data_IF_494497230819
#
_entry.id   IF_494497230819
#
_cell.length_a   1.000
_cell.length_b   1.000
_cell.length_c   1.000
_cell.angle_alpha   90.00
_cell.angle_beta   90.00
_cell.angle_gamma   90.00
#
_symmetry.space_group_name_H-M   'P 1'
#
loop_
_entity.id
_entity.type
_entity.pdbx_description
1 polymer ?
#
# COMPACT_ATOMS: atom_id res chain seq x y z
N UNK A 1 32.50 -6.40 -27.00
CA UNK A 1 31.05 -6.52 -26.38
C UNK A 1 29.85 -7.09 -26.84
N UNK A 2 29.45 -7.87 -26.68
CA UNK A 2 27.76 -7.95 -27.05
C UNK A 2 26.83 -7.56 -26.37
N UNK A 3 25.86 -6.88 -26.88
CA UNK A 3 24.62 -6.39 -26.62
C UNK A 3 23.29 -7.57 -26.70
N UNK A 4 22.47 -8.01 -25.78
CA UNK A 4 21.28 -8.21 -26.05
C UNK A 4 20.32 -6.97 -26.02
N UNK A 5 19.69 -7.02 -26.87
CA UNK A 5 18.26 -6.34 -26.72
C UNK A 5 17.26 -7.18 -26.81
N UNK A 6 16.31 -6.40 -25.86
CA UNK A 6 15.51 -7.56 -25.15
C UNK A 6 13.82 -6.58 -25.81
N UNK A 7 12.97 -7.52 -26.27
CA UNK A 7 11.55 -6.81 -27.23
C UNK A 7 10.51 -7.88 -26.38
N UNK A 8 9.30 -7.32 -26.14
CA UNK A 8 8.40 -7.97 -25.43
C UNK A 8 7.18 -7.54 -25.60
N UNK A 9 5.87 -8.01 -26.48
CA UNK A 9 4.26 -7.27 -26.32
C UNK A 9 3.80 -8.48 -25.28
N UNK A 10 2.92 -7.76 -24.76
CA UNK A 10 1.78 -8.30 -24.16
C UNK A 10 0.09 -8.70 -24.97
N UNK A 11 -0.69 -10.14 -24.66
CA UNK A 11 -1.31 -9.97 -25.21
C UNK A 11 -2.87 -8.89 -25.03
N UNK A 12 -2.39 -8.26 -23.46
CA UNK A 12 -3.40 -7.51 -22.61
C UNK A 12 -3.16 -6.04 -23.38
N UNK A 13 -2.37 -5.94 -24.34
CA UNK A 13 -2.09 -4.51 -25.20
C UNK A 13 -2.83 -4.42 -26.54
N UNK A 14 -3.96 -5.48 -26.59
CA UNK A 14 -4.52 -5.91 -27.82
C UNK A 14 -5.05 -5.21 -29.18
N UNK A 15 -4.66 -5.50 -30.44
CA UNK A 15 -5.11 -5.40 -32.12
C UNK A 15 -3.96 -4.99 -32.99
N UNK A 16 -4.14 -4.89 -33.77
CA UNK A 16 -3.36 -5.24 -35.04
C UNK A 16 -2.21 -4.20 -35.15
N UNK A 17 -2.32 -3.07 -34.33
CA UNK A 17 -0.80 -2.04 -34.56
C UNK A 17 0.21 -2.60 -33.60
N UNK A 18 0.56 -4.25 -33.06
CA UNK A 18 1.04 -5.03 -32.22
C UNK A 18 2.41 -5.38 -33.23
N UNK A 19 2.85 -5.71 -34.33
CA UNK A 19 3.76 -5.88 -35.02
C UNK A 19 4.72 -4.53 -35.14
N UNK A 20 3.84 -3.44 -35.27
CA UNK A 20 4.54 -2.03 -35.61
C UNK A 20 4.95 -2.10 -34.29
N UNK A 21 4.68 -2.19 -32.86
CA UNK A 21 4.99 -2.10 -31.43
C UNK A 21 6.52 -2.66 -31.32
N UNK A 22 6.59 -3.64 -31.54
CA UNK A 22 7.80 -4.54 -31.42
C UNK A 22 9.02 -3.98 -32.13
N UNK A 23 8.65 -3.49 -33.60
CA UNK A 23 9.41 -2.65 -34.61
C UNK A 23 9.97 -1.42 -34.52
N UNK A 24 8.61 -0.72 -33.77
CA UNK A 24 9.55 0.72 -33.07
C UNK A 24 10.41 0.46 -31.01
N UNK A 25 10.15 -0.89 -30.66
CA UNK A 25 11.05 -1.15 -29.74
C UNK A 25 12.53 -1.43 -30.00
N UNK A 26 12.41 -1.99 -30.84
CA UNK A 26 13.95 -2.41 -31.77
C UNK A 26 14.20 -1.24 -32.22
N UNK A 27 13.87 -0.21 -33.63
CA UNK A 27 14.27 0.76 -33.73
C UNK A 27 14.97 1.91 -32.25
N UNK A 28 14.02 2.02 -31.36
CA UNK A 28 14.52 2.90 -30.40
C UNK A 28 15.80 2.00 -29.81
N UNK A 29 15.99 0.78 -29.53
CA UNK A 29 17.13 0.44 -28.65
C UNK A 29 17.80 0.72 -29.51
N UNK A 30 17.87 0.10 -31.31
CA UNK A 30 19.16 0.55 -31.79
C UNK A 30 19.31 1.97 -32.34
N UNK A 31 18.77 2.81 -31.89
CA UNK A 31 19.38 4.18 -32.05
C UNK A 31 19.75 4.82 -30.58
N UNK A 32 19.60 4.08 -30.01
CA UNK A 32 19.88 4.44 -28.30
C UNK A 32 21.40 3.81 -28.48
N UNK A 33 21.66 2.27 -29.17
CA UNK A 33 23.47 2.21 -29.55
C UNK A 33 23.99 3.09 -30.08
N UNK A 34 23.41 3.48 -31.17
CA UNK A 34 24.14 4.53 -32.59
C UNK A 34 24.93 5.62 -31.84
N UNK A 35 23.63 6.33 -31.13
CA UNK A 35 23.88 7.43 -30.28
C UNK A 35 25.12 7.61 -28.63
N UNK A 36 24.91 6.02 -27.91
CA UNK A 36 25.39 5.35 -27.08
C UNK A 36 27.37 5.81 -27.31
N UNK A 37 28.41 6.64 -27.49
CA UNK A 37 29.82 6.08 -27.46
C UNK A 37 30.45 5.11 -27.16
N UNK A 38 30.00 4.39 -26.20
CA UNK A 38 30.63 3.23 -25.19
C UNK A 38 29.77 2.39 -25.92
N UNK A 39 29.03 1.91 -26.53
CA UNK A 39 28.01 1.18 -27.19
C UNK A 39 27.95 0.74 -28.64
N UNK A 40 28.31 1.97 -29.00
CA UNK A 40 28.84 2.39 -30.59
C UNK A 40 29.36 0.89 -31.50
N UNK A 41 29.04 0.34 -32.00
CA UNK A 41 29.80 -0.62 -33.07
C UNK A 41 29.94 -2.00 -31.95
N UNK A 42 28.84 -2.30 -31.04
CA UNK A 42 29.18 -3.82 -30.52
C UNK A 42 28.07 -4.63 -31.30
N UNK A 43 28.18 -5.68 -30.98
CA UNK A 43 27.59 -6.67 -31.58
C UNK A 43 26.53 -6.77 -30.49
N UNK A 44 25.27 -6.51 -31.67
CA UNK A 44 23.82 -7.10 -31.39
C UNK A 44 23.03 -8.62 -31.59
N UNK A 45 22.91 -8.73 -30.19
CA UNK A 45 22.01 -10.11 -30.48
C UNK A 45 20.11 -9.79 -30.24
N UNK A 46 19.05 -9.54 -30.57
CA UNK A 46 18.27 -10.35 -30.28
C UNK A 46 17.51 -11.06 -29.33
N UNK A 47 16.53 -10.66 -28.18
CA UNK A 47 15.55 -11.73 -27.67
C UNK A 47 14.68 -11.47 -28.16
N UNK A 48 13.41 -12.36 -28.09
CA UNK A 48 11.68 -11.58 -28.37
C UNK A 48 10.79 -12.68 -27.59
N UNK A 49 9.83 -12.10 -27.18
CA UNK A 49 8.46 -12.62 -26.32
C UNK A 49 7.68 -12.15 -27.40
N UNK A 50 6.63 -12.71 -27.77
CA UNK A 50 5.28 -12.51 -28.10
C UNK A 50 3.96 -12.96 -27.58
N UNK A 51 3.05 -12.24 -27.46
CA UNK A 51 2.04 -12.89 -26.53
C UNK A 51 2.12 -13.46 -24.85
N UNK A 52 3.79 -12.89 -24.54
CA UNK A 52 3.64 -13.52 -22.96
C UNK A 52 3.48 -12.56 -22.21
N UNK A 53 2.93 -12.89 -21.28
CA UNK A 53 2.43 -12.36 -20.05
C UNK A 53 3.88 -11.90 -19.39
N UNK A 54 4.19 -10.83 -18.90
CA UNK A 54 5.61 -10.17 -17.88
C UNK A 54 5.40 -10.26 -16.96
N UNK A 55 4.56 -11.39 -16.23
CA UNK A 55 4.21 -11.78 -14.81
C UNK A 55 5.56 -12.78 -13.87
N UNK A 56 5.91 -13.63 -14.86
CA UNK A 56 6.95 -14.84 -14.92
C UNK A 56 7.97 -14.70 -16.13
N UNK A 57 9.05 -15.64 -15.22
CA UNK A 57 10.30 -15.31 -15.91
C UNK A 57 10.33 -17.06 -16.84
N UNK A 58 9.31 -17.22 -17.32
CA UNK A 58 8.98 -18.85 -18.06
C UNK A 58 8.76 -18.78 -19.06
N UNK A 59 9.29 -17.34 -19.93
CA UNK A 59 9.32 -16.98 -21.28
C UNK A 59 10.33 -17.55 -22.29
N UNK A 60 10.04 -18.08 -23.50
CA UNK A 60 11.41 -18.58 -24.03
C UNK A 60 12.42 -17.54 -24.48
N UNK A 61 11.70 -16.62 -24.86
CA UNK A 61 12.94 -15.51 -24.93
C UNK A 61 14.07 -14.78 -23.78
N UNK A 62 13.32 -14.52 -22.55
CA UNK A 62 13.75 -14.03 -21.55
C UNK A 62 14.64 -15.14 -21.08
N UNK A 63 14.08 -16.72 -20.89
CA UNK A 63 15.26 -17.82 -20.79
C UNK A 63 16.44 -17.90 -21.86
N UNK A 64 16.35 -17.89 -22.86
CA UNK A 64 17.53 -17.76 -23.80
C UNK A 64 18.63 -16.70 -23.71
N UNK A 65 17.84 -15.62 -23.22
CA UNK A 65 18.66 -14.42 -22.65
C UNK A 65 19.24 -14.64 -21.52
N UNK A 66 18.78 -15.25 -20.71
CA UNK A 66 19.47 -15.32 -19.21
C UNK A 66 20.22 -16.30 -19.89
N UNK A 67 20.24 -17.23 -20.25
CA UNK A 67 21.00 -18.27 -20.49
C UNK A 67 22.08 -17.58 -21.36
N UNK A 68 21.93 -16.51 -22.11
CA UNK A 68 23.14 -16.18 -23.45
C UNK A 68 24.37 -15.55 -22.29
N UNK A 69 23.42 -14.72 -21.58
CA UNK A 69 23.82 -13.95 -20.07
C UNK A 69 24.82 -14.31 -19.44
N UNK A 70 24.50 -15.57 -18.70
CA UNK A 70 25.53 -16.27 -17.84
C UNK A 70 26.46 -17.39 -18.22
N UNK A 71 25.96 -17.28 -19.50
CA UNK A 71 27.16 -18.35 -20.54
C UNK A 71 28.23 -17.38 -21.18
N UNK A 72 28.31 -16.29 -20.22
CA UNK A 72 29.20 -14.86 -20.88
C UNK A 72 29.51 -14.25 -22.16
N UNK A 73 28.17 -15.30 -23.21
CA UNK A 73 27.97 -14.28 -24.56
C UNK A 73 27.75 -13.03 -24.46
N UNK A 74 26.36 -12.42 -23.59
CA UNK A 74 26.55 -11.41 -23.61
C UNK A 74 26.97 -10.54 -22.24
N UNK A 75 27.09 -9.31 -22.68
CA UNK A 75 27.95 -8.71 -21.53
C UNK A 75 26.69 -7.15 -21.08
N UNK A 76 26.00 -6.94 -22.16
CA UNK A 76 24.98 -5.83 -21.58
C UNK A 76 23.69 -6.32 -22.21
N UNK A 77 22.79 -5.75 -21.08
CA UNK A 77 20.89 -6.25 -21.51
C UNK A 77 21.08 -4.89 -21.98
N UNK A 78 19.96 -4.89 -23.05
CA UNK A 78 19.29 -3.22 -23.19
C UNK A 78 17.87 -3.62 -23.19
N UNK A 79 16.66 -2.51 -22.77
CA UNK A 79 15.52 -2.82 -22.51
C UNK A 79 15.10 -1.42 -22.91
N UNK A 80 13.61 -1.07 -23.02
CA UNK A 80 12.81 -0.08 -23.50
C UNK A 80 12.50 1.08 -22.23
N UNK A 81 11.76 -0.41 -21.18
CA UNK A 81 11.64 0.08 -20.22
C UNK A 81 11.80 -1.25 -19.41
N UNK A 82 11.94 -1.20 -17.86
CA UNK A 82 11.92 -2.35 -16.94
C UNK A 82 10.69 -3.33 -17.14
N UNK A 83 9.85 -2.53 -17.28
CA UNK A 83 8.61 -3.32 -17.33
C UNK A 83 8.37 -4.56 -18.27
N UNK A 84 9.57 -4.53 -19.47
CA UNK A 84 9.66 -5.41 -20.82
C UNK A 84 10.28 -6.56 -20.25
N UNK A 85 11.29 -6.03 -19.64
CA UNK A 85 12.01 -7.59 -18.62
C UNK A 85 11.23 -8.52 -18.07
N UNK A 86 10.62 -7.72 -17.16
CA UNK A 86 9.28 -8.20 -15.57
C UNK A 86 8.35 -6.98 -15.55
N UNK A 87 7.41 -8.13 -14.89
CA UNK A 87 6.11 -7.02 -14.11
C UNK A 87 6.79 -7.44 -12.54
N UNK A 88 6.91 -8.83 -12.48
CA UNK A 88 7.38 -9.12 -10.92
C UNK A 88 8.89 -8.15 -10.26
N UNK A 89 8.46 -7.53 -9.82
CA UNK A 89 9.17 -6.47 -9.00
C UNK A 89 10.15 -7.38 -8.25
N UNK A 90 9.52 -7.88 -7.56
CA UNK A 90 10.64 -8.66 -6.25
C UNK A 90 11.71 -9.53 -7.19
N UNK A 91 11.40 -10.43 -8.22
CA UNK A 91 12.58 -10.79 -9.06
C UNK A 91 13.20 -10.86 -9.90
N UNK A 92 12.92 -9.16 -10.57
CA UNK A 92 13.13 -8.23 -11.36
C UNK A 92 14.10 -7.50 -10.72
N UNK A 93 13.94 -6.99 -9.79
CA UNK A 93 14.78 -6.13 -8.13
C UNK A 93 15.73 -6.93 -7.96
N UNK A 94 15.63 -8.12 -7.86
CA UNK A 94 17.17 -9.09 -7.43
C UNK A 94 17.95 -9.47 -8.85
N UNK A 95 17.39 -9.89 -10.02
CA UNK A 95 18.11 -9.94 -11.14
C UNK A 95 19.01 -8.17 -11.13
N UNK A 96 18.54 -7.05 -11.25
CA UNK A 96 18.96 -6.10 -11.23
C UNK A 96 20.07 -5.83 -10.49
N UNK A 97 19.79 -5.68 -9.24
CA UNK A 97 20.55 -5.17 -8.23
C UNK A 97 21.54 -6.30 -7.57
N UNK A 98 21.52 -7.78 -7.45
CA UNK A 98 22.38 -8.34 -7.87
C UNK A 98 22.69 -9.46 -8.15
N UNK A 99 22.11 -10.12 -9.26
CA UNK A 99 22.62 -11.04 -9.76
C UNK A 99 23.36 -10.80 -11.34
N UNK A 100 23.08 -9.60 -11.86
CA UNK A 100 23.72 -9.12 -12.89
C UNK A 100 24.98 -8.25 -12.57
N UNK A 101 25.08 -7.43 -11.73
CA UNK A 101 26.30 -6.67 -10.93
C UNK A 101 27.49 -8.19 -10.70
N UNK A 102 26.74 -9.20 -9.56
CA UNK A 102 27.52 -10.30 -9.18
C UNK A 102 28.10 -10.90 -10.80
N UNK A 103 27.70 -10.99 -11.65
CA UNK A 103 28.25 -11.57 -12.96
C UNK A 103 29.15 -10.25 -13.78
N UNK A 104 28.82 -9.40 -13.59
CA UNK A 104 29.80 -7.95 -14.15
C UNK A 104 28.53 -7.51 -15.59
N UNK A 105 27.32 -8.41 -15.54
CA UNK A 105 27.00 -7.92 -16.55
C UNK A 105 25.60 -6.37 -16.04
N UNK A 106 25.90 -5.49 -17.71
CA UNK A 106 25.61 -4.13 -17.60
C UNK A 106 23.84 -4.48 -18.10
N UNK A 107 23.44 -3.92 -16.96
CA UNK A 107 21.63 -3.91 -17.74
C UNK A 107 21.26 -2.11 -17.91
N UNK A 108 20.64 -1.58 -18.77
CA UNK A 108 20.11 -0.36 -19.03
C UNK A 108 18.72 -0.06 -19.82
N UNK A 109 18.18 0.56 -19.24
CA UNK A 109 16.29 0.66 -19.31
C UNK A 109 16.25 1.69 -19.93
N UNK A 110 16.22 2.39 -21.24
CA UNK A 110 16.32 3.78 -21.88
C UNK A 110 15.22 4.70 -21.39
N UNK A 111 13.67 4.08 -21.67
CA UNK A 111 12.76 4.81 -21.23
C UNK A 111 13.19 5.35 -19.43
N UNK A 112 13.49 4.56 -18.66
CA UNK A 112 13.55 4.52 -17.18
C UNK A 112 14.97 5.56 -16.72
N UNK A 113 15.39 5.74 -17.75
CA UNK A 113 17.04 6.54 -18.09
C UNK A 113 17.87 6.01 -16.67
N UNK A 114 17.56 4.66 -16.71
CA UNK A 114 18.59 3.71 -15.96
C UNK A 114 19.65 2.52 -16.25
N UNK A 115 21.17 2.48 -16.01
CA UNK A 115 22.05 1.90 -16.26
C UNK A 115 22.85 1.57 -14.99
N UNK A 116 22.81 0.15 -14.98
CA UNK A 116 23.60 -0.17 -14.26
C UNK A 116 25.13 0.22 -13.89
N UNK A 117 25.34 0.60 -14.65
CA UNK A 117 27.01 1.05 -14.28
C UNK A 117 27.00 2.32 -14.12
N UNK A 118 25.77 3.11 -13.83
CA UNK A 118 25.88 4.94 -13.47
C UNK A 118 26.11 3.88 -11.83
N UNK A 119 27.06 5.54 -11.39
CA UNK A 119 26.79 5.31 -9.76
C UNK A 119 25.76 5.96 -9.12
N UNK A 120 25.33 4.76 -8.53
CA UNK A 120 23.57 5.18 -7.58
C UNK A 120 22.67 4.78 -8.37
N UNK A 121 22.58 4.21 -9.63
CA UNK A 121 21.40 3.91 -10.02
C UNK A 121 20.96 2.59 -9.79
N UNK A 122 21.96 1.67 -9.33
CA UNK A 122 21.67 0.18 -8.72
C UNK A 122 20.89 0.84 -7.21
N UNK A 123 21.59 1.84 -6.39
CA UNK A 123 21.22 2.06 -5.05
C UNK A 123 19.39 2.93 -4.95
N UNK A 124 19.64 3.41 -5.77
CA UNK A 124 18.43 4.67 -5.69
C UNK A 124 16.80 3.57 -6.29
N UNK A 125 17.61 2.32 -7.08
CA UNK A 125 16.53 1.38 -8.05
C UNK A 125 15.77 0.30 -6.91
N UNK A 126 17.34 0.07 -6.05
CA UNK A 126 17.20 -1.17 -4.65
C UNK A 126 16.14 -0.45 -3.56
N UNK A 127 16.17 0.82 -3.22
CA UNK A 127 15.05 1.69 -2.34
C UNK A 127 13.89 2.07 -2.77
N UNK A 128 13.51 1.97 -4.32
CA UNK A 128 12.60 2.15 -5.00
C UNK A 128 11.48 0.71 -4.92
N UNK A 129 12.51 -0.37 -5.07
CA UNK A 129 11.80 -2.05 -4.89
C UNK A 129 11.62 -2.14 -3.31
N UNK A 130 12.09 -2.17 -2.45
CA UNK A 130 12.20 -1.93 -1.19
C UNK A 130 11.09 -1.32 -0.08
N UNK A 131 10.91 -0.03 -0.55
CA UNK A 131 9.92 0.89 -0.39
C UNK A 131 8.63 0.13 -1.36
N UNK A 132 8.24 -0.40 -2.23
CA UNK A 132 7.08 -1.05 -2.82
C UNK A 132 6.76 -2.41 -2.50
N UNK A 133 7.74 -2.96 -1.98
CA UNK A 133 7.53 -4.37 -0.95
C UNK A 133 7.12 -4.39 0.15
N UNK A 134 7.44 -2.90 0.85
CA UNK A 134 7.10 -2.84 2.39
C UNK A 134 5.12 -2.09 2.09
N UNK A 135 5.51 -1.32 1.28
CA UNK A 135 3.98 -1.16 0.81
C UNK A 135 2.63 -1.72 0.66
N UNK A 136 3.53 -2.69 -0.53
CA UNK A 136 2.38 -4.31 -0.64
C UNK A 136 2.20 -4.97 0.77
N UNK A 137 3.73 -5.46 1.51
CA UNK A 137 3.56 -6.30 2.68
C UNK A 137 2.91 -5.40 3.65
N UNK A 138 2.40 -4.20 4.09
CA UNK A 138 2.11 -3.38 4.63
C UNK A 138 0.69 -3.22 4.54
N UNK A 139 -0.13 -3.71 3.18
CA UNK A 139 -1.62 -3.71 2.77
C UNK A 139 -1.62 -4.94 2.89
N UNK A 140 -1.29 -6.15 2.51
CA UNK A 140 -1.51 -7.74 2.86
C UNK A 140 -1.68 -7.70 4.17
N UNK A 141 -1.14 -7.52 5.54
CA UNK A 141 -1.16 -7.40 6.61
C UNK A 141 -2.47 -6.70 7.09
N UNK A 142 -2.44 -5.43 6.91
CA UNK A 142 -4.15 -4.93 6.69
C UNK A 142 -5.36 -5.69 6.45
N UNK A 143 -4.94 -6.39 5.53
CA UNK A 143 -6.24 -7.24 4.77
C UNK A 143 -6.49 -8.33 6.43
N UNK A 144 -5.26 -9.01 6.17
CA UNK A 144 -5.03 -10.16 7.21
C UNK A 144 -5.72 -10.07 8.42
N UNK A 145 -4.98 -8.57 8.82
CA UNK A 145 -5.56 -8.32 10.21
C UNK A 145 -7.07 -7.73 10.81
N UNK A 146 -7.81 -7.22 9.64
CA UNK A 146 -9.32 -6.51 9.28
C UNK A 146 -9.80 -8.07 9.10
N UNK A 147 -9.86 -8.94 8.26
CA UNK A 147 -10.46 -10.37 8.05
C UNK A 147 -10.27 -11.12 9.22
N UNK A 148 -9.50 -11.01 10.07
CA UNK A 148 -9.27 -11.26 11.34
C UNK A 148 -10.06 -11.17 12.35
N UNK A 149 -10.06 -9.80 12.56
CA UNK A 149 -10.98 -9.12 13.59
C UNK A 149 -12.38 -9.29 13.20
N UNK A 150 -12.73 -9.11 11.74
CA UNK A 150 -14.51 -9.02 11.34
C UNK A 150 -14.80 -10.58 11.62
N UNK A 151 -13.99 -11.73 11.63
CA UNK A 151 -14.01 -12.88 12.11
C UNK A 151 -15.10 -13.38 13.70
N UNK A 152 -13.36 -12.81 14.34
CA UNK A 152 -13.73 -12.83 15.76
C UNK A 152 -15.00 -11.92 15.99
N UNK A 153 -14.96 -10.77 15.56
CA UNK A 153 -16.38 -9.54 15.29
C UNK A 153 -17.82 -10.87 15.35
N UNK A 154 -17.77 -11.25 14.18
CA UNK A 154 -18.99 -12.23 13.70
C UNK A 154 -18.87 -13.37 15.00
N UNK A 155 -18.18 -14.09 15.63
CA UNK A 155 -18.38 -14.44 17.04
C UNK A 155 -18.56 -14.42 17.98
N UNK A 156 -18.99 -12.91 18.03
CA UNK A 156 -19.16 -11.87 19.23
C UNK A 156 -17.93 -11.49 20.26
N UNK A 157 -16.86 -12.06 19.89
CA UNK A 157 -15.49 -12.09 20.18
C UNK A 157 -14.56 -10.34 20.34
N UNK A 158 -15.13 -10.06 21.50
CA UNK A 158 -14.59 -8.29 21.62
C UNK A 158 -12.94 -8.74 21.61
N UNK A 159 -11.96 -8.36 20.98
CA UNK A 159 -10.61 -7.94 21.21
C UNK A 159 -9.69 -7.09 21.49
N UNK A 160 -10.87 -5.43 21.54
CA UNK A 160 -10.16 -4.32 21.56
C UNK A 160 -9.59 -4.34 23.03
N UNK A 161 -8.67 -3.69 23.70
CA UNK A 161 -7.89 -3.84 24.81
C UNK A 161 -9.01 -2.97 26.05
N UNK A 162 -9.81 -1.57 25.47
CA UNK A 162 -10.39 -0.92 26.19
C UNK A 162 -12.14 -1.63 25.85
N UNK A 163 -13.24 -1.11 26.55
CA UNK A 163 -14.23 -1.25 26.14
C UNK A 163 -14.96 0.13 25.49
N UNK A 164 -15.90 0.17 24.81
CA UNK A 164 -16.31 1.38 24.14
C UNK A 164 -17.51 1.65 25.41
N UNK A 165 -17.28 3.15 24.93
CA UNK A 165 -18.45 4.12 25.92
C UNK A 165 -19.83 3.13 25.90
N UNK A 166 -20.10 3.29 26.87
CA UNK A 166 -21.58 2.81 27.43
C UNK A 166 -21.49 1.17 27.57
N UNK A 167 -20.44 0.76 27.73
CA UNK A 167 -20.01 -0.72 27.62
C UNK A 167 -18.69 -1.12 28.31
N UNK A 168 -19.01 -2.07 29.69
CA UNK A 168 -17.80 -2.83 30.67
C UNK A 168 -17.52 -4.16 30.31
N UNK A 169 -16.16 -4.41 30.52
CA UNK A 169 -15.82 -5.78 29.86
C UNK A 169 -16.58 -6.49 30.86
N UNK A 170 -16.74 -7.83 31.16
CA UNK A 170 -17.57 -8.85 31.97
C UNK A 170 -16.31 -9.34 32.74
N UNK A 171 -16.40 -9.25 34.19
CA UNK A 171 -15.64 -9.69 34.96
C UNK A 171 -15.02 -11.32 34.81
N UNK A 172 -15.90 -12.09 34.35
CA UNK A 172 -15.76 -13.36 34.02
C UNK A 172 -14.96 -13.72 32.56
N UNK A 173 -15.56 -13.37 31.47
CA UNK A 173 -15.11 -12.96 30.05
C UNK A 173 -14.68 -11.80 29.82
N UNK A 174 -13.13 -11.38 29.28
CA UNK A 174 -12.55 -10.31 28.86
C UNK A 174 -13.00 -9.66 27.84
N UNK A 175 -13.32 -11.23 26.54
CA UNK A 175 -13.98 -11.20 25.25
C UNK A 175 -15.53 -9.99 25.21
N UNK A 176 -15.90 -10.72 26.68
CA UNK A 176 -17.69 -10.15 26.40
C UNK A 176 -17.76 -8.68 27.21
N UNK A 177 -18.81 -8.19 26.18
CA UNK A 177 -19.65 -7.21 26.79
C UNK A 177 -20.61 -6.50 27.66
N UNK A 178 -20.55 -6.30 28.87
CA UNK A 178 -22.06 -5.93 29.44
C UNK A 178 -22.30 -4.34 29.54
N UNK A 179 -23.39 -3.90 29.09
CA UNK A 179 -24.02 -2.31 29.15
C UNK A 179 -23.31 -1.76 30.32
N UNK A 180 -22.91 -0.79 30.68
CA UNK A 180 -22.54 -0.15 31.84
C UNK A 180 -24.56 0.70 32.01
N UNK A 181 -24.39 0.17 33.34
CA UNK A 181 -25.64 0.69 33.35
C UNK A 181 -25.73 2.66 33.75
N UNK A 182 -24.76 3.35 33.93
CA UNK A 182 -24.26 4.65 33.96
C UNK A 182 -23.92 5.30 32.68
N UNK A 183 -23.24 4.86 31.79
CA UNK A 183 -23.22 5.30 30.24
C UNK A 183 -23.85 4.73 29.59
N UNK A 184 -24.60 3.78 29.45
CA UNK A 184 -25.35 2.64 27.97
C UNK A 184 -26.86 3.73 28.18
N UNK A 185 -27.55 4.29 28.71
CA UNK A 185 -28.88 5.35 29.03
C UNK A 185 -28.24 6.59 28.03
N UNK A 186 -27.08 6.80 28.33
CA UNK A 186 -26.51 8.41 27.15
C UNK A 186 -26.50 7.94 26.04
N UNK A 187 -25.47 6.64 26.01
CA UNK A 187 -24.95 6.10 24.02
C UNK A 187 -26.68 5.75 23.21
N UNK A 188 -27.74 5.35 24.21
CA UNK A 188 -28.93 5.22 23.61
C UNK A 188 -29.89 6.24 23.28
N UNK A 189 -29.92 7.19 24.28
CA UNK A 189 -30.30 8.44 23.69
C UNK A 189 -29.44 9.15 23.03
N UNK A 190 -28.06 8.92 22.58
CA UNK A 190 -27.31 9.61 21.39
C UNK A 190 -28.23 9.08 20.13
N UNK A 191 -28.63 7.88 19.82
CA UNK A 191 -28.64 6.96 18.88
C UNK A 191 -30.05 7.39 18.53
N UNK A 192 -30.82 7.64 19.93
CA UNK A 192 -32.48 8.00 19.58
C UNK A 192 -32.61 9.45 18.55
N UNK A 193 -31.27 10.63 19.37
CA UNK A 193 -31.65 11.44 19.00
C UNK A 193 -31.08 12.31 17.65
N UNK A 194 -30.22 10.92 16.84
CA UNK A 194 -29.62 10.60 15.53
C UNK A 194 -30.48 10.23 14.44
N UNK A 195 -30.93 9.24 15.22
CA UNK A 195 -32.54 8.41 14.16
C UNK A 195 -33.76 9.50 14.15
N UNK A 196 -34.00 10.89 14.70
CA UNK A 196 -35.01 11.71 14.96
C UNK A 196 -34.13 12.74 14.09
N UNK A 197 -33.20 12.51 12.95
CA UNK A 197 -32.78 13.66 11.81
C UNK A 197 -31.88 14.46 12.66
N UNK A 198 -31.70 14.55 14.28
CA UNK A 198 -30.57 15.86 14.81
C UNK A 198 -28.88 15.32 14.32
N UNK A 199 -28.52 16.68 13.96
CA UNK A 199 -26.83 16.52 13.49
C UNK A 199 -26.07 15.81 14.81
N UNK A 200 -25.15 15.14 14.32
CA UNK A 200 -24.02 14.82 15.68
C UNK A 200 -23.31 16.24 16.49
N UNK A 201 -23.42 17.61 15.59
CA UNK A 201 -23.13 18.89 16.53
C UNK A 201 -23.77 18.93 17.00
N UNK A 202 -25.36 18.69 16.89
CA UNK A 202 -26.16 19.63 17.74
C UNK A 202 -26.37 18.65 18.77
N UNK A 203 -26.41 17.50 18.59
CA UNK A 203 -26.42 16.14 20.24
C UNK A 203 -25.11 16.73 20.77
N UNK A 204 -23.94 16.99 20.44
CA UNK A 204 -22.71 17.35 20.93
C UNK A 204 -23.19 18.55 21.88
N UNK A 205 -23.59 19.43 21.61
CA UNK A 205 -24.17 20.56 21.98
C UNK A 205 -24.93 20.41 22.86
N UNK A 206 -26.31 19.58 22.79
CA UNK A 206 -26.81 19.27 24.04
C UNK A 206 -26.47 18.28 25.12
N UNK A 207 -25.41 17.37 24.96
CA UNK A 207 -24.69 16.71 26.11
C UNK A 207 -23.91 17.57 26.91
N UNK A 208 -23.24 18.56 26.21
CA UNK A 208 -22.48 19.83 26.74
C UNK A 208 -23.48 20.44 27.42
N UNK A 209 -24.63 20.95 27.26
CA UNK A 209 -25.06 21.88 27.93
C UNK A 209 -25.96 21.68 29.02
N UNK A 210 -26.03 20.08 29.16
CA UNK A 210 -26.26 19.18 30.53
C UNK A 210 -25.46 18.49 31.10
N UNK A 211 -24.00 18.79 30.76
CA UNK A 211 -23.25 18.77 31.77
C UNK A 211 -22.74 17.39 31.84
N UNK A 212 -22.97 16.48 30.60
CA UNK A 212 -22.74 14.97 30.92
C UNK A 212 -21.76 14.71 30.48
N UNK A 213 -20.58 14.27 31.59
CA UNK A 213 -19.31 13.59 31.48
C UNK A 213 -18.90 13.20 29.94
N UNK A 214 -17.81 13.21 29.44
CA UNK A 214 -16.83 12.44 28.53
C UNK A 214 -16.51 11.43 28.67
N UNK A 215 -16.63 10.16 28.00
CA UNK A 215 -15.21 9.44 27.75
C UNK A 215 -14.07 9.37 28.52
N UNK A 216 -13.46 10.62 28.03
CA UNK A 216 -12.10 11.08 28.87
C UNK A 216 -11.90 11.15 30.15
N UNK A 217 -13.23 12.23 30.53
CA UNK A 217 -13.28 12.55 31.95
C UNK A 217 -13.83 11.22 32.91
N UNK A 218 -14.45 10.42 32.55
CA UNK A 218 -14.97 9.14 33.50
C UNK A 218 -13.84 8.43 33.14
N UNK A 219 -13.00 7.97 32.38
CA UNK A 219 -11.71 7.49 32.48
C UNK A 219 -10.32 7.86 33.73
N UNK A 220 -10.70 9.49 33.34
CA UNK A 220 -9.32 9.90 34.10
C UNK A 220 -10.20 9.57 36.21
N UNK A 221 -11.35 9.67 36.01
CA UNK A 221 -11.84 9.81 37.51
C UNK A 221 -11.66 7.75 38.00
N UNK A 222 -11.51 6.49 37.04
CA UNK A 222 -10.89 5.31 37.38
C UNK A 222 -9.50 5.42 37.47
N UNK A 223 -8.50 6.12 37.58
CA UNK A 223 -7.09 6.01 36.89
C UNK A 223 -6.56 7.39 37.65
N UNK A 224 -6.62 7.41 38.93
CA UNK A 224 -5.75 8.64 39.71
C UNK A 224 -4.24 8.31 39.08
N UNK A 225 -3.74 8.60 37.65
CA UNK A 225 -2.25 9.37 37.18
C UNK A 225 -2.77 10.14 35.95
N UNK A 226 -2.56 11.81 36.55
CA UNK A 226 -2.46 12.71 35.64
C UNK A 226 -1.12 12.39 34.67
N UNK A 227 -1.70 12.56 33.12
CA UNK A 227 -0.54 13.44 32.78
C UNK A 227 -1.57 14.18 31.28
N UNK A 228 -1.45 15.10 32.15
CA UNK A 228 -1.92 16.73 31.07
C UNK A 228 -1.25 16.66 29.97
N UNK A 229 -1.37 16.58 28.72
CA UNK A 229 -1.44 16.65 27.18
C UNK A 229 -2.44 15.91 26.43
N UNK A 230 -3.68 16.26 26.41
CA UNK A 230 -4.42 15.83 25.40
C UNK A 230 -4.42 16.60 24.03
N UNK A 231 -3.33 16.40 23.34
CA UNK A 231 -3.09 16.73 21.82
C UNK A 231 -4.82 16.55 20.80
N UNK A 232 -4.95 17.20 20.45
CA UNK A 232 -6.25 17.20 19.21
C UNK A 232 -5.56 17.28 18.20
N UNK A 233 -5.70 16.18 17.28
CA UNK A 233 -5.17 15.69 15.95
C UNK A 233 -6.30 16.08 15.27
N UNK A 234 -6.43 17.50 14.42
CA UNK A 234 -7.42 18.09 13.89
C UNK A 234 -7.31 17.34 12.57
N UNK A 235 -8.77 17.65 12.42
CA UNK A 235 -9.64 17.25 11.60
C UNK A 235 -8.97 17.16 9.96
N UNK A 236 -8.76 15.94 9.26
CA UNK A 236 -8.36 15.96 7.59
C UNK A 236 -8.10 14.84 7.19
N UNK A 237 -9.32 14.45 6.85
CA UNK A 237 -9.13 13.72 5.11
C UNK A 237 -10.37 12.82 5.19
N UNK A 238 -11.49 13.21 4.50
CA UNK A 238 -13.06 12.19 4.04
C UNK A 238 -12.18 11.54 3.16
N UNK A 239 -12.33 10.24 3.28
CA UNK A 239 -12.16 9.09 2.27
C UNK A 239 -13.59 8.77 2.21
N UNK A 240 -14.29 9.06 0.62
CA UNK A 240 -15.32 8.43 0.31
C UNK A 240 -15.04 6.89 0.17
N UNK A 241 -15.96 6.09 0.18
CA UNK A 241 -15.83 4.31 0.07
C UNK A 241 -16.68 3.25 0.78
N UNK A 242 -17.84 3.59 0.39
CA UNK A 242 -18.67 1.68 0.54
C UNK A 242 -18.71 1.33 2.01
N UNK A 243 -20.41 1.29 1.81
CA UNK A 243 -21.45 -0.03 2.56
C UNK A 243 -20.92 -0.89 3.08
N UNK A 244 -21.07 -0.96 4.91
CA UNK A 244 -20.97 -2.39 4.95
C UNK A 244 -21.54 -2.05 6.92
N UNK A 245 -22.26 -2.45 7.13
CA UNK A 245 -22.91 -2.84 8.22
C UNK A 245 -21.89 -2.31 9.91
N UNK A 246 -22.28 -1.07 9.65
CA UNK A 246 -20.93 -0.37 10.78
C UNK A 246 -21.23 -0.80 12.20
N UNK A 247 -20.68 -0.73 12.86
CA UNK A 247 -20.47 -0.80 14.41
C UNK A 247 -20.22 0.61 14.71
N UNK A 248 -21.26 1.72 15.55
CA UNK A 248 -21.12 3.01 15.70
C UNK A 248 -19.89 2.93 16.57
N UNK A 249 -18.80 3.42 16.73
CA UNK A 249 -18.20 3.97 18.04
C UNK A 249 -17.84 5.37 18.23
N UNK A 250 -18.25 5.59 19.39
CA UNK A 250 -18.40 7.40 19.54
C UNK A 250 -17.14 7.77 20.30
N UNK A 251 -16.69 8.60 19.95
CA UNK A 251 -15.90 8.63 20.87
C UNK A 251 -15.78 10.54 20.82
N UNK A 252 -15.36 10.89 22.12
CA UNK A 252 -15.70 12.34 22.53
C UNK A 252 -14.36 12.81 22.81
N UNK A 253 -14.55 14.18 22.51
CA UNK A 253 -12.65 14.88 22.47
C UNK A 253 -13.10 16.20 23.11
N UNK A 254 -12.76 16.33 24.22
CA UNK A 254 -13.19 18.14 24.73
C UNK A 254 -11.58 18.76 24.58
N UNK A 255 -11.25 20.04 23.90
CA UNK A 255 -10.34 20.60 23.71
C UNK A 255 -10.97 21.51 25.46
N UNK A 256 -9.83 22.07 25.99
CA UNK A 256 -9.68 22.78 27.77
C UNK A 256 -10.40 24.13 26.88
N UNK A 257 -11.03 24.37 28.12
CA UNK A 257 -11.79 25.66 28.62
C UNK A 257 -12.41 26.55 27.61
N UNK A 258 -13.27 26.28 26.81
CA UNK A 258 -13.88 27.03 25.69
C UNK A 258 -13.80 26.96 23.90
N UNK A 259 -14.02 25.87 23.79
CA UNK A 259 -14.16 25.25 22.39
C UNK A 259 -15.14 24.36 22.56
N UNK A 260 -15.86 24.24 21.31
CA UNK A 260 -16.60 23.56 20.92
C UNK A 260 -16.39 21.46 21.02
N UNK A 261 -17.45 20.96 21.65
CA UNK A 261 -16.80 19.66 21.56
C UNK A 261 -17.96 18.97 20.12
N UNK A 262 -16.94 17.89 19.67
CA UNK A 262 -16.82 17.10 18.25
C UNK A 262 -17.54 15.75 19.08
N UNK A 263 -19.08 15.32 18.07
CA UNK A 263 -18.96 13.83 18.46
C UNK A 263 -18.70 13.24 17.36
N UNK A 264 -18.03 12.33 17.00
CA UNK A 264 -17.81 11.11 15.53
C UNK A 264 -18.91 10.10 16.09
N UNK A 265 -19.42 9.65 15.07
CA UNK A 265 -20.37 8.53 14.72
C UNK A 265 -19.85 8.48 13.67
N UNK A 266 -19.02 7.06 13.29
CA UNK A 266 -18.62 6.45 12.41
C UNK A 266 -19.83 5.41 12.19
N UNK A 267 -20.03 5.26 11.07
CA UNK A 267 -21.14 3.81 10.44
C UNK A 267 -20.38 3.01 9.37
#
# INVERSE_FOLDING_TARGET
>A
MTIAIYVRLSLEDGTEQESASIGNQRLLLLDFIRNSPDLYGAKVVEFSDDGYSGKNFDRPGVQALLKAAFGGEVQCILVKDISRFGRDYITVGNYITRVFPFKGLRFISVNDNFDSNRKGDIDSLDRAFRALIYDLYSRDISKKVKSAKLRLAQQGININPVAPYGYLKDPGDRHRLIPDPRTAPIVQRIFTLVADGTSTEKVAMILNTEGIPTPSQIKVGTSARTRTGCRIIGAGRQSTGLSGTGSISAAWCTESASGPVSVFISS
#
